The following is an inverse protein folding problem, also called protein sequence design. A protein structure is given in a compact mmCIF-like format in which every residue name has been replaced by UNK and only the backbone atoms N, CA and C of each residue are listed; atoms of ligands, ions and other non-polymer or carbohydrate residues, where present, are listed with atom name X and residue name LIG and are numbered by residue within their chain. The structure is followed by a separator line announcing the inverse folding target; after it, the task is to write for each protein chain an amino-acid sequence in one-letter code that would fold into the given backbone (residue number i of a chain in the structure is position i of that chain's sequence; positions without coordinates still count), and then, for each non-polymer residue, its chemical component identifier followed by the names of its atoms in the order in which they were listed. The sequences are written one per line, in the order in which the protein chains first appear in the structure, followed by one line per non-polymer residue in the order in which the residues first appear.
data_IF_465676367362
#
_entry.id   IF_465676367362
#
_cell.length_a   1.000
_cell.length_b   1.000
_cell.length_c   1.000
_cell.angle_alpha   90.00
_cell.angle_beta   90.00
_cell.angle_gamma   90.00
#
_symmetry.space_group_name_H-M   'P 1'
#
loop_
_entity.id
_entity.type
_entity.pdbx_description
1 polymer ?
#
# COMPACT_ATOMS: atom_id res chain seq x y z
N UNK A 1 -4.54 -2.70 18.75
CA UNK A 1 -4.73 -1.82 17.68
C UNK A 1 -6.20 -1.91 17.52
N UNK A 2 -7.16 -1.15 17.96
CA UNK A 2 -8.00 -0.83 17.47
C UNK A 2 -8.24 -0.60 16.13
N UNK A 3 -9.69 -0.70 15.53
CA UNK A 3 -9.50 -0.48 13.35
C UNK A 3 -9.58 1.11 13.75
N UNK A 4 -9.59 1.54 14.46
CA UNK A 4 -10.17 3.10 14.15
C UNK A 4 -8.98 3.90 15.02
N UNK A 5 -8.07 3.57 15.65
CA UNK A 5 -7.21 4.04 15.46
C UNK A 5 -5.73 3.69 14.62
N UNK A 6 -5.80 2.19 13.56
CA UNK A 6 -5.47 1.92 12.92
C UNK A 6 -5.53 3.05 11.36
N UNK A 7 -6.84 3.31 11.35
CA UNK A 7 -7.29 4.03 10.42
C UNK A 7 -6.73 6.15 11.04
N UNK A 8 -7.11 6.23 11.76
CA UNK A 8 -6.32 7.37 12.14
C UNK A 8 -4.92 7.63 12.10
N UNK A 9 -4.32 6.63 12.97
CA UNK A 9 -2.86 6.58 12.44
C UNK A 9 -2.03 6.86 11.33
N UNK A 10 -2.48 5.94 10.44
CA UNK A 10 -2.42 6.16 9.04
C UNK A 10 -1.81 6.81 8.46
N UNK A 11 -0.61 6.61 7.67
CA UNK A 11 0.32 8.00 7.37
C UNK A 11 1.14 7.18 6.10
N UNK A 12 1.46 7.97 5.23
CA UNK A 12 2.19 7.05 3.94
C UNK A 12 3.83 7.57 4.77
N UNK A 13 4.70 6.11 4.52
CA UNK A 13 6.06 5.52 4.88
C UNK A 13 6.79 5.70 3.70
N UNK A 14 7.68 6.45 3.65
CA UNK A 14 9.00 5.91 3.12
C UNK A 14 10.24 5.39 3.23
N UNK A 15 10.35 5.40 4.56
CA UNK A 15 11.22 4.73 5.14
C UNK A 15 11.49 3.35 5.94
N UNK A 16 11.81 2.21 5.04
CA UNK A 16 11.51 0.90 5.44
C UNK A 16 12.89 0.37 5.91
N UNK A 17 12.94 -0.53 6.75
CA UNK A 17 14.18 -1.23 7.32
C UNK A 17 14.52 -2.15 5.85
N UNK A 18 15.35 -1.92 5.28
CA UNK A 18 15.93 -2.65 4.45
C UNK A 18 17.03 -3.83 4.57
N UNK A 19 16.71 -4.07 5.92
CA UNK A 19 17.63 -5.58 6.45
C UNK A 19 16.69 -6.41 7.06
N UNK A 20 14.93 -6.14 6.73
CA UNK A 20 14.06 -6.91 7.54
C UNK A 20 12.80 -6.93 6.38
N UNK A 21 13.00 -8.29 6.29
CA UNK A 21 11.75 -8.32 5.10
C UNK A 21 10.32 -8.63 5.34
N UNK A 22 9.64 -8.64 4.66
CA UNK A 22 8.03 -9.19 5.29
C UNK A 22 7.63 -10.29 4.69
N UNK A 23 7.49 -11.85 5.44
CA UNK A 23 7.34 -12.68 5.04
C UNK A 23 5.83 -13.05 4.09
N UNK A 24 6.21 -14.34 3.71
CA UNK A 24 4.84 -14.35 2.10
C UNK A 24 3.84 -14.46 2.58
N UNK A 25 3.50 -15.38 3.58
CA UNK A 25 2.71 -15.53 4.67
C UNK A 25 1.46 -14.18 5.18
N UNK A 26 2.56 -13.45 5.76
CA UNK A 26 2.23 -11.97 5.90
C UNK A 26 1.18 -11.16 4.90
N UNK A 27 2.10 -11.68 3.75
CA UNK A 27 1.90 -11.10 2.21
C UNK A 27 0.53 -11.62 1.94
N UNK A 28 0.53 -12.72 1.91
CA UNK A 28 -0.84 -13.57 1.50
C UNK A 28 -2.05 -13.05 1.99
N UNK A 29 -1.66 -12.81 3.44
CA UNK A 29 -2.94 -12.47 4.42
C UNK A 29 -3.36 -10.91 3.86
N UNK A 30 -2.29 -10.28 3.97
CA UNK A 30 -2.75 -9.03 3.47
C UNK A 30 -3.46 -8.34 2.04
N UNK A 31 -2.81 -9.35 1.06
CA UNK A 31 -3.74 -9.38 0.25
C UNK A 31 -4.97 -10.16 -0.18
N UNK A 32 -5.10 -11.14 0.80
CA UNK A 32 -6.49 -11.35 0.69
C UNK A 32 -7.43 -10.79 1.52
N UNK A 33 -7.19 -10.26 2.29
CA UNK A 33 -8.18 -8.89 3.67
C UNK A 33 -7.99 -7.98 2.56
N UNK A 34 -6.88 -7.18 1.87
CA UNK A 34 -7.42 -6.28 0.70
C UNK A 34 -8.21 -6.88 -0.45
N UNK A 35 -8.18 -7.98 -0.83
CA UNK A 35 -9.24 -8.26 -2.08
C UNK A 35 -10.95 -8.44 -1.60
N UNK A 36 -10.84 -7.90 -0.65
CA UNK A 36 -12.30 -8.10 0.28
C UNK A 36 -13.16 -6.63 -0.04
N UNK A 37 -11.97 -5.91 -0.36
CA UNK A 37 -12.58 -4.48 -0.66
C UNK A 37 -13.81 -4.29 -1.97
N UNK A 38 -14.77 -3.69 -1.57
CA UNK A 38 -15.47 -3.86 -2.71
C UNK A 38 -15.08 -3.23 -4.16
N UNK A 39 -15.46 -3.51 -5.11
CA UNK A 39 -15.42 -2.89 -6.85
C UNK A 39 -16.83 -2.94 -7.42
N UNK A 40 -16.68 -1.91 -8.47
CA UNK A 40 -17.82 -2.13 -9.16
C UNK A 40 -18.17 -3.30 -9.84
N UNK A 41 -19.76 -3.67 -9.62
CA UNK A 41 -20.05 -5.05 -10.21
C UNK A 41 -19.67 -6.01 -9.63
N UNK A 42 -18.79 -6.00 -8.24
CA UNK A 42 -17.53 -6.83 -7.74
C UNK A 42 -16.92 -7.67 -8.82
N UNK A 43 -16.61 -6.62 -10.03
CA UNK A 43 -15.16 -7.42 -11.29
C UNK A 43 -13.82 -7.28 -10.63
N UNK A 44 -13.30 -6.86 -9.32
CA UNK A 44 -12.12 -6.90 -8.84
C UNK A 44 -11.14 -6.78 -10.39
N UNK A 45 -11.35 -5.63 -11.04
CA UNK A 45 -10.43 -5.39 -12.28
C UNK A 45 -8.92 -4.87 -11.62
N UNK A 46 -8.09 -5.56 -10.59
CA UNK A 46 -6.74 -5.29 -11.01
C UNK A 46 -6.15 -6.56 -11.13
N UNK A 47 -4.51 -6.68 -10.74
CA UNK A 47 -3.84 -7.60 -10.81
C UNK A 47 -3.00 -7.28 -10.16
N UNK A 48 -2.07 -7.59 -9.14
CA UNK A 48 -1.47 -7.29 -8.25
C UNK A 48 0.00 -8.32 -8.06
N UNK A 49 1.55 -7.75 -8.66
CA UNK A 49 2.16 -8.13 -8.36
C UNK A 49 3.26 -7.94 -7.46
N UNK A 50 3.74 -9.70 -6.78
CA UNK A 50 4.47 -9.17 -5.78
C UNK A 50 6.24 -9.29 -5.45
N UNK A 51 6.70 -8.02 -5.68
CA UNK A 51 7.99 -7.74 -5.51
C UNK A 51 9.14 -7.64 -4.28
N UNK A 52 9.74 -9.04 -4.58
CA UNK A 52 10.94 -9.04 -3.43
C UNK A 52 11.98 -8.78 -3.36
N UNK A 53 12.64 -9.03 -4.54
CA UNK A 53 14.34 -8.58 -4.82
C UNK A 53 14.44 -7.48 -5.40
N UNK A 54 15.73 -7.00 -5.11
CA UNK A 54 15.97 -5.70 -5.84
C UNK A 54 15.89 -5.71 -7.37
N UNK A 55 16.20 -6.42 -8.11
CA UNK A 55 16.05 -6.42 -9.14
C UNK A 55 15.09 -7.02 -9.72
N UNK A 56 14.06 -7.67 -9.34
CA UNK A 56 12.37 -7.76 -9.65
C UNK A 56 11.88 -5.82 -8.99
N UNK A 57 11.74 -5.42 -8.32
CA UNK A 57 11.03 -3.91 -7.93
C UNK A 57 11.30 -3.13 -9.39
N UNK A 58 12.75 -3.27 -10.60
CA UNK A 58 12.25 -3.12 -11.53
C UNK A 58 11.36 -3.04 -12.66
N UNK A 59 10.33 -2.57 -13.11
CA UNK A 59 9.13 -2.56 -14.25
C UNK A 59 9.22 -3.85 -15.07
N UNK A 60 10.61 -3.95 -15.73
CA UNK A 60 11.15 -4.94 -16.71
C UNK A 60 11.42 -6.12 -16.42
N UNK A 61 11.53 -6.43 -14.77
CA UNK A 61 11.54 -8.01 -14.52
C UNK A 61 9.96 -8.52 -13.85
N UNK A 62 8.95 -7.88 -13.74
CA UNK A 62 7.38 -8.14 -13.76
C UNK A 62 7.18 -8.54 -15.61
N UNK A 63 7.78 -8.23 -16.50
CA UNK A 63 7.13 -8.78 -17.79
C UNK A 63 5.47 -8.13 -18.12
N UNK A 64 5.93 -6.65 -17.63
CA UNK A 64 4.60 -5.73 -18.02
C UNK A 64 5.19 -5.27 -19.36
N UNK A 65 3.98 -5.36 -20.00
CA UNK A 65 4.53 -5.68 -21.74
C UNK A 65 4.35 -3.95 -21.85
N UNK A 66 5.05 -3.07 -22.31
CA UNK A 66 4.74 -1.68 -22.83
C UNK A 66 3.84 -1.05 -23.20
N UNK A 67 2.62 -1.62 -23.27
CA UNK A 67 1.37 -1.13 -23.77
C UNK A 67 0.19 -1.49 -22.27
N UNK A 68 0.83 -1.66 -21.01
CA UNK A 68 0.29 -1.85 -19.99
C UNK A 68 0.83 -0.43 -19.28
N UNK A 69 -0.39 -0.32 -18.75
CA UNK A 69 0.33 1.25 -17.29
C UNK A 69 -0.15 0.61 -16.14
N UNK A 70 1.08 1.25 -15.56
CA UNK A 70 1.01 0.75 -14.11
C UNK A 70 0.58 1.76 -13.11
N UNK A 71 -0.33 1.71 -12.74
CA UNK A 71 -1.46 3.08 -12.12
C UNK A 71 -1.18 2.99 -10.31
N UNK A 72 -0.33 2.11 -9.99
CA UNK A 72 -0.03 2.27 -8.76
C UNK A 72 1.29 1.36 -8.06
N UNK A 73 2.12 2.24 -7.51
CA UNK A 73 3.31 0.78 -6.79
C UNK A 73 3.15 1.26 -5.09
N UNK A 74 3.05 0.28 -4.71
CA UNK A 74 3.25 0.17 -2.79
C UNK A 74 4.34 -0.40 -2.62
N UNK A 75 4.99 0.08 -1.30
CA UNK A 75 5.86 -0.39 -0.83
C UNK A 75 5.39 -1.26 0.31
N UNK A 76 5.85 -1.80 0.92
CA UNK A 76 5.61 -2.92 2.34
C UNK A 76 6.59 -3.32 2.67
N UNK A 77 6.75 -3.05 4.03
CA UNK A 77 7.32 -3.10 5.10
C UNK A 77 7.79 -2.82 6.20
N UNK A 78 8.68 -3.11 7.18
CA UNK A 78 8.75 -2.12 8.79
C UNK A 78 9.27 -1.15 8.67
N UNK A 79 8.87 -0.26 9.29
CA UNK A 79 9.90 0.91 10.03
C UNK A 79 10.87 1.01 10.42
N UNK A 80 11.93 1.59 9.82
CA UNK A 80 13.43 1.66 10.10
C UNK A 80 13.83 2.11 11.62
N UNK A 81 14.16 1.21 12.23
CA UNK A 81 14.26 1.64 13.81
C UNK A 81 14.92 2.99 13.65
N UNK A 82 14.33 3.44 14.75
CA UNK A 82 15.18 4.94 15.60
C UNK A 82 14.38 6.08 14.15
N UNK A 83 13.35 5.59 13.38
CA UNK A 83 13.14 6.49 12.94
C UNK A 83 12.12 7.55 13.32
N UNK A 84 11.78 8.77 14.01
CA UNK A 84 10.93 9.51 14.15
C UNK A 84 10.09 10.08 13.30
N UNK A 85 9.09 9.93 12.90
CA UNK A 85 7.90 10.12 12.63
C UNK A 85 7.30 11.50 12.80
N UNK A 86 7.11 12.69 11.89
CA UNK A 86 6.89 13.86 11.96
C UNK A 86 5.42 14.03 12.46
N UNK A 87 5.43 15.32 12.97
CA UNK A 87 3.32 15.15 12.82
C UNK A 87 3.32 15.00 11.60
N UNK A 88 1.61 14.40 11.60
CA UNK A 88 1.24 14.45 9.84
C UNK A 88 0.83 15.72 9.66
N UNK A 89 1.68 16.01 8.69
CA UNK A 89 1.42 17.26 7.38
C UNK A 89 0.14 16.38 6.59
N UNK A 90 -1.23 17.90 6.58
CA UNK A 90 -1.81 18.38 5.48
C UNK A 90 -3.00 16.44 5.57
N UNK A 91 -3.98 17.23 6.43
CA UNK A 91 -4.96 15.91 6.37
C UNK A 91 -6.41 16.98 5.66
N UNK A 92 -6.89 16.37 4.49
CA UNK A 92 -7.91 16.83 4.00
C UNK A 92 -9.45 17.07 4.97
N UNK A 93 -9.83 18.43 5.56
CA UNK A 93 -11.08 18.19 6.61
C UNK A 93 -12.30 18.11 5.28
N UNK A 94 -13.19 17.17 6.47
CA UNK A 94 -14.18 16.62 5.81
C UNK A 94 -14.90 17.47 4.65
N UNK A 95 -15.10 18.87 4.91
CA UNK A 95 -15.82 19.79 3.99
C UNK A 95 -15.11 20.26 3.46
N UNK A 96 -14.04 19.87 3.15
CA UNK A 96 -13.48 20.17 1.76
C UNK A 96 -13.03 19.47 0.67
N UNK A 97 -13.89 18.58 0.61
CA UNK A 97 -14.49 16.86 -0.63
C UNK A 97 -15.44 16.83 -0.33
N UNK A 98 -16.15 16.78 0.52
CA UNK A 98 -18.17 16.04 1.26
C UNK A 98 -18.44 17.50 0.86
N UNK A 99 -19.73 16.92 -0.19
CA UNK A 99 -21.11 18.00 0.08
C UNK A 99 -22.13 17.00 0.46
N UNK A 100 -22.94 17.37 1.50
CA UNK A 100 -24.13 16.37 2.07
C UNK A 100 -25.42 16.83 0.58
N UNK A 101 -26.34 16.11 0.38
CA UNK A 101 -27.44 16.85 -0.73
C UNK A 101 -28.56 16.69 0.33
#
# INVERSE_FOLDING_TARGET
MELLEAVMGRRSINFFDPARGVEEDQLRELLELANLAPSSVNLQPWRVIVAKSAEKKKNKAFSIGEEKIVPLLIGVGYLKHGTKLLPRALRRRLDDFVKFA
#
